data_IF_247050383337
#
_entry.id   IF_247050383337
#
_cell.length_a   1.000
_cell.length_b   1.000
_cell.length_c   1.000
_cell.angle_alpha   90.00
_cell.angle_beta   90.00
_cell.angle_gamma   90.00
#
_symmetry.space_group_name_H-M   'P 1'
#
loop_
_entity.id
_entity.type
_entity.pdbx_description
1 polymer ?
#
# COMPACT_ATOMS: atom_id res chain seq x y z
N UNK A 1 5.62 -2.62 8.89
CA UNK A 1 5.93 -1.67 10.40
C UNK A 1 5.44 -2.16 11.61
N UNK A 2 5.95 -2.69 12.49
CA UNK A 2 5.13 -3.03 13.57
C UNK A 2 5.03 -2.01 14.18
N UNK A 3 4.17 -1.62 15.01
CA UNK A 3 3.65 -0.45 16.45
C UNK A 3 4.78 -0.19 16.98
N UNK A 4 5.68 -1.17 17.79
CA UNK A 4 7.10 -0.20 18.09
C UNK A 4 7.82 0.62 17.25
N UNK A 5 7.69 0.03 16.01
CA UNK A 5 8.61 1.61 14.88
C UNK A 5 7.59 2.71 14.38
N UNK A 6 6.23 2.18 14.54
CA UNK A 6 4.95 3.24 14.28
C UNK A 6 4.90 4.12 15.39
N UNK A 7 5.26 4.19 17.01
CA UNK A 7 5.03 4.49 17.99
C UNK A 7 6.79 5.60 18.10
N UNK A 8 7.37 4.85 17.43
CA UNK A 8 9.11 5.60 17.28
C UNK A 8 8.97 6.86 16.45
N UNK A 9 8.38 6.97 14.97
CA UNK A 9 8.48 7.57 14.33
C UNK A 9 7.01 8.29 14.68
N UNK A 10 6.24 8.29 15.07
CA UNK A 10 5.29 9.31 15.70
C UNK A 10 5.95 10.41 16.92
N UNK A 11 6.65 9.59 17.65
CA UNK A 11 7.33 9.96 19.16
C UNK A 11 8.25 10.94 18.93
N UNK A 12 9.51 10.36 17.88
CA UNK A 12 10.62 11.65 17.60
C UNK A 12 10.34 12.40 16.02
N UNK A 13 9.02 12.47 15.77
CA UNK A 13 8.99 12.93 14.23
C UNK A 13 10.31 12.67 13.59
N UNK A 14 9.96 11.30 13.03
CA UNK A 14 11.29 10.71 12.22
C UNK A 14 10.29 10.30 11.06
N UNK A 15 10.49 11.10 10.34
CA UNK A 15 10.29 10.37 9.04
C UNK A 15 10.02 9.38 8.39
N UNK A 16 9.59 8.41 7.67
CA UNK A 16 9.56 6.90 7.16
C UNK A 16 9.76 7.27 5.30
N UNK A 17 11.13 6.58 5.08
CA UNK A 17 11.18 6.80 3.41
C UNK A 17 11.06 5.16 3.06
N UNK A 18 10.11 4.68 2.74
CA UNK A 18 9.70 3.29 2.88
C UNK A 18 10.23 3.23 1.03
N UNK A 19 11.27 2.36 1.02
CA UNK A 19 11.60 1.74 -0.72
C UNK A 19 10.20 0.82 -1.67
N UNK A 20 9.97 0.00 -0.98
CA UNK A 20 9.18 -1.24 -1.38
C UNK A 20 7.64 -0.65 -1.30
N UNK A 21 7.37 0.38 -1.52
CA UNK A 21 6.43 0.91 -0.86
C UNK A 21 4.90 0.71 -1.67
N UNK A 22 5.19 0.00 -2.95
CA UNK A 22 4.59 -0.49 -4.10
C UNK A 22 4.19 -2.16 -3.94
N UNK A 23 4.86 -2.48 -3.32
CA UNK A 23 5.30 -4.57 -2.74
C UNK A 23 5.29 -4.92 -4.28
N UNK A 24 5.78 -4.67 -5.06
CA UNK A 24 6.13 -4.85 -6.42
C UNK A 24 4.86 -5.25 -7.31
N UNK A 25 3.99 -4.16 -7.20
CA UNK A 25 2.64 -3.98 -7.44
C UNK A 25 1.83 -4.77 -7.19
N UNK A 26 2.05 -5.75 -5.82
CA UNK A 26 1.27 -6.61 -5.12
C UNK A 26 -0.78 -5.88 -4.94
N UNK A 27 -0.30 -4.45 -4.68
CA UNK A 27 -1.97 -3.60 -3.85
C UNK A 27 -2.63 -3.21 -5.47
N UNK A 28 -2.07 -3.65 -6.57
CA UNK A 28 -2.76 -3.24 -7.42
C UNK A 28 -3.73 -3.80 -8.26
N UNK A 29 -4.28 -5.40 -7.10
CA UNK A 29 -5.66 -5.73 -7.53
C UNK A 29 -5.32 -6.56 -8.71
N UNK A 30 -3.77 -7.02 -9.25
CA UNK A 30 -3.24 -7.66 -10.30
C UNK A 30 -3.58 -9.45 -9.52
N UNK A 31 -3.76 -9.64 -8.34
CA UNK A 31 -3.08 -11.15 -7.88
C UNK A 31 -4.56 -11.41 -7.25
N UNK A 32 -4.56 -12.51 -7.09
CA UNK A 32 -6.16 -13.37 -6.05
C UNK A 32 -4.99 -14.57 -5.59
N UNK A 33 -5.99 -14.71 -4.80
CA UNK A 33 -5.12 -15.89 -3.59
C UNK A 33 -6.14 -17.50 -4.13
N UNK A 34 -4.32 -17.92 -4.40
CA UNK A 34 -4.69 -19.36 -5.23
C UNK A 34 -4.39 -19.23 -6.31
N UNK A 35 -3.85 -17.93 -7.26
CA UNK A 35 -3.49 -17.94 -8.44
C UNK A 35 -1.96 -18.07 -8.45
N UNK A 36 -1.55 -18.68 -9.63
CA UNK A 36 -0.30 -19.07 -10.19
C UNK A 36 0.22 -17.44 -9.78
N UNK A 37 1.60 -17.78 -9.24
CA UNK A 37 2.67 -16.68 -9.08
C UNK A 37 3.27 -16.20 -10.73
N UNK A 38 3.39 -14.96 -11.57
CA UNK A 38 4.58 -15.49 -12.74
C UNK A 38 6.05 -15.11 -11.99
N UNK A 39 6.86 -15.92 -12.71
CA UNK A 39 7.95 -16.47 -12.16
C UNK A 39 8.80 -15.60 -12.03
N UNK A 40 8.70 -14.47 -12.77
CA UNK A 40 9.59 -13.32 -12.47
C UNK A 40 9.36 -11.95 -11.15
N UNK A 41 8.51 -12.99 -10.64
CA UNK A 41 8.21 -12.35 -9.19
C UNK A 41 8.25 -13.27 -7.80
N UNK A 42 8.97 -14.32 -7.76
CA UNK A 42 9.67 -15.39 -6.78
C UNK A 42 9.90 -14.23 -6.12
N UNK A 43 10.73 -13.54 -5.86
CA UNK A 43 11.32 -12.95 -4.41
C UNK A 43 10.16 -12.36 -3.67
N UNK A 44 9.36 -11.72 -4.15
CA UNK A 44 8.28 -10.93 -4.24
C UNK A 44 7.29 -11.35 -3.36
N UNK A 45 6.80 -12.86 -4.04
CA UNK A 45 5.84 -13.93 -3.61
C UNK A 45 6.38 -14.28 -1.94
N UNK A 46 7.42 -14.42 -1.81
CA UNK A 46 7.88 -14.63 -0.65
C UNK A 46 7.87 -13.91 0.46
N UNK A 47 8.00 -12.45 0.51
CA UNK A 47 7.10 -11.41 0.91
C UNK A 47 6.10 -11.20 1.16
N UNK A 48 4.99 -11.04 0.26
CA UNK A 48 3.97 -10.25 0.00
C UNK A 48 2.83 -11.37 0.03
N UNK A 49 2.92 -12.54 -0.55
CA UNK A 49 2.09 -14.06 -1.05
C UNK A 49 1.59 -14.36 0.51
N UNK A 50 0.92 -13.53 1.43
CA UNK A 50 0.94 -14.30 2.50
C UNK A 50 -0.91 -14.25 3.15
N UNK A 51 -1.67 -14.79 3.81
CA UNK A 51 -3.05 -14.48 3.87
C UNK A 51 -3.02 -13.23 5.13
N UNK A 52 -2.62 -13.01 5.45
CA UNK A 52 -2.52 -11.42 6.00
C UNK A 52 -2.81 -10.27 4.76
N UNK A 53 -1.97 -10.34 4.31
CA UNK A 53 -1.61 -9.08 2.80
C UNK A 53 -2.66 -9.14 2.32
N UNK A 54 -3.36 -10.86 1.64
CA UNK A 54 -4.42 -11.03 0.95
C UNK A 54 -5.63 -10.52 1.67
N UNK A 55 -5.72 -10.49 2.92
CA UNK A 55 -6.83 -10.02 3.25
C UNK A 55 -6.52 -8.42 3.63
N UNK A 56 -5.50 -7.87 3.72
CA UNK A 56 -5.20 -6.31 3.52
C UNK A 56 -5.82 -6.31 2.12
N UNK A 57 -5.56 -7.01 1.03
CA UNK A 57 -6.00 -6.73 -0.49
C UNK A 57 -7.33 -6.30 -0.36
N UNK A 58 -8.03 -7.53 0.51
CA UNK A 58 -9.07 -7.33 -0.34
C UNK A 58 -9.79 -5.71 0.31
N UNK A 59 -9.59 -5.40 1.62
CA UNK A 59 -10.24 -4.44 2.04
C UNK A 59 -9.66 -2.61 1.10
N UNK A 60 -8.19 -3.04 0.58
CA UNK A 60 -7.76 -2.24 -0.41
C UNK A 60 -8.74 -2.43 -1.43
N UNK A 61 -9.29 -3.21 -1.98
CA UNK A 61 -10.24 -3.62 -3.43
C UNK A 61 -11.67 -2.83 -2.66
N UNK A 62 -11.67 -3.35 -1.84
CA UNK A 62 -13.51 -2.58 -1.05
C UNK A 62 -13.21 -1.11 -1.67
N UNK A 63 -12.31 -0.40 -0.72
CA UNK A 63 -12.28 0.92 -0.76
C UNK A 63 -12.17 1.61 -2.30
N UNK A 64 -11.28 0.88 -2.90
CA UNK A 64 -10.85 1.13 -3.77
C UNK A 64 -12.39 1.82 -4.94
N UNK A 65 -13.55 0.45 -4.73
CA UNK A 65 -14.89 0.38 -5.16
C UNK A 65 -15.45 1.64 -5.12
N UNK A 66 -15.19 1.42 -3.03
CA UNK A 66 -16.30 2.50 -2.56
C UNK A 66 -15.85 4.16 -3.33
N UNK A 67 -14.77 4.31 -3.32
CA UNK A 67 -14.43 5.62 -4.06
C UNK A 67 -14.06 5.60 -4.89
N UNK A 68 -14.42 4.94 -5.89
CA UNK A 68 -14.12 4.57 -7.58
C UNK A 68 -12.66 5.46 -7.98
N UNK A 69 -11.67 5.06 -7.24
CA UNK A 69 -10.44 5.21 -7.11
C UNK A 69 -9.24 3.93 -7.37
N UNK A 70 -8.01 4.35 -8.14
CA UNK A 70 -7.77 3.04 -8.24
C UNK A 70 -6.68 2.24 -7.07
N UNK A 71 -6.74 1.42 -6.46
CA UNK A 71 -6.43 0.29 -5.87
C UNK A 71 -4.77 0.86 -5.43
N UNK A 72 -3.81 1.55 -6.49
CA UNK A 72 -2.62 1.85 -6.24
C UNK A 72 -2.60 3.36 -5.56
N UNK A 73 -3.60 4.10 -5.95
CA UNK A 73 -3.78 5.23 -5.13
C UNK A 73 -4.63 5.09 -3.57
N UNK A 74 -5.16 4.29 -3.36
CA UNK A 74 -5.94 3.45 -2.30
C UNK A 74 -4.16 3.14 -1.01
N UNK A 75 -3.41 2.02 -2.00
CA UNK A 75 -2.40 1.50 -1.41
C UNK A 75 -1.71 2.55 -0.80
N UNK A 76 -1.49 3.65 -1.68
CA UNK A 76 -0.29 4.78 -1.30
C UNK A 76 -0.50 5.57 -0.63
N UNK A 77 -1.91 6.12 -1.03
CA UNK A 77 -2.41 6.77 0.24
C UNK A 77 -2.38 6.49 1.72
N UNK A 78 -2.69 5.35 2.34
CA UNK A 78 -2.52 4.39 2.98
C UNK A 78 -1.24 4.40 3.71
N UNK A 79 -0.43 4.42 2.89
CA UNK A 79 1.02 5.31 3.68
C UNK A 79 1.39 6.86 4.03
N UNK A 80 0.65 7.48 3.32
CA UNK A 80 0.67 8.98 3.23
C UNK A 80 -0.61 9.20 4.45
N UNK A 81 -0.91 8.29 4.92
CA UNK A 81 -2.06 9.12 6.01
C UNK A 81 -1.41 8.36 7.76
N UNK A 82 -0.12 7.85 7.35
CA UNK A 82 0.16 7.42 8.84
C UNK A 82 0.30 8.86 9.81
N UNK A 83 -0.14 9.11 11.02
CA UNK A 83 -0.20 9.85 12.20
C UNK A 83 1.58 10.74 11.83
N UNK A 84 2.46 10.05 11.04
CA UNK A 84 4.49 10.89 10.99
C UNK A 84 3.81 10.89 9.73
N UNK A 85 5.43 11.60 9.40
CA UNK A 85 5.48 11.32 7.82
C UNK A 85 6.25 10.93 7.18
N UNK A 86 5.39 10.62 5.88
CA UNK A 86 5.69 9.42 4.86
C UNK A 86 6.19 9.41 3.60
N UNK A 87 7.56 8.99 2.97
CA UNK A 87 7.48 9.61 1.65
C UNK A 87 7.90 8.12 0.82
N UNK A 88 6.70 7.48 0.26
CA UNK A 88 7.05 6.79 -0.49
C UNK A 88 7.68 6.43 -1.74
N UNK A 89 8.75 6.25 -1.75
CA UNK A 89 9.47 5.61 -3.21
C UNK A 89 9.15 4.80 -4.13
N UNK A 90 8.41 5.46 -5.00
CA UNK A 90 6.81 4.79 -5.81
C UNK A 90 8.18 4.16 -7.27
N UNK A 91 8.05 3.29 -7.98
CA UNK A 91 8.23 2.39 -8.91
C UNK A 91 7.49 2.44 -9.83
N UNK A 92 7.69 2.47 -11.56
CA UNK A 92 6.83 3.18 -12.69
C UNK A 92 7.51 2.07 -13.99
N UNK A 93 7.02 1.47 -14.68
CA UNK A 93 7.60 1.42 -16.08
C UNK A 93 6.97 2.17 -17.39
N UNK A 94 5.80 2.52 -16.99
CA UNK A 94 5.32 3.92 -17.92
C UNK A 94 4.33 4.96 -17.26
N UNK A 95 4.24 5.77 -18.24
CA UNK A 95 3.75 7.35 -17.42
C UNK A 95 2.40 7.16 -16.87
N UNK A 96 1.82 6.09 -17.54
CA UNK A 96 0.08 5.94 -17.02
C UNK A 96 0.36 5.25 -15.22
N UNK A 97 1.71 4.47 -15.23
CA UNK A 97 1.75 4.02 -13.68
C UNK A 97 2.37 5.17 -12.67
N UNK A 98 3.17 6.19 -13.23
CA UNK A 98 3.68 7.07 -12.73
C UNK A 98 2.68 8.18 -12.49
N UNK A 99 2.17 8.50 -13.15
CA UNK A 99 0.55 9.58 -13.33
C UNK A 99 -0.36 8.39 -11.81
N UNK A 100 -0.89 7.96 -12.31
CA UNK A 100 -1.88 6.75 -11.03
C UNK A 100 -1.14 7.15 -9.77
N UNK A 101 0.25 6.38 -9.14
CA UNK A 101 1.22 6.51 -8.17
C UNK A 101 1.07 8.18 -8.00
N UNK A 102 1.43 9.20 -8.29
CA UNK A 102 1.27 10.50 -7.93
C UNK A 102 -0.25 10.98 -7.83
N UNK A 103 -1.23 10.27 -7.89
CA UNK A 103 -2.57 10.90 -7.66
C UNK A 103 -2.67 10.22 -6.02
N UNK A 104 -2.10 9.64 -6.00
CA UNK A 104 -2.07 8.99 -3.95
C UNK A 104 -1.55 10.66 -3.38
N UNK A 105 -0.98 11.64 -3.53
CA UNK A 105 -0.49 12.49 -2.74
C UNK A 105 -1.74 13.56 -2.93
N UNK A 106 -2.99 13.66 -3.98
CA UNK A 106 -4.40 14.59 -3.69
C UNK A 106 -4.97 13.87 -2.81
N UNK A 107 -4.75 12.75 -2.73
CA UNK A 107 -5.72 11.83 -1.77
C UNK A 107 -5.59 10.84 -0.45
N UNK A 108 -6.15 11.62 0.66
CA UNK A 108 -5.58 11.44 2.09
C UNK A 108 -7.28 10.59 2.78
N UNK A 109 -6.99 9.62 2.85
CA UNK A 109 -7.71 8.32 3.91
C UNK A 109 -8.11 9.23 4.89
N UNK A 110 -9.25 9.18 5.45
CA UNK A 110 -10.16 9.23 6.64
C UNK A 110 -9.54 8.06 7.86
N UNK A 111 -9.85 8.55 9.11
CA UNK A 111 -9.20 8.08 10.47
C UNK A 111 -9.92 6.44 10.42
N UNK A 112 -11.35 6.58 9.70
CA UNK A 112 -11.94 5.11 9.91
C UNK A 112 -11.80 4.04 8.63
N UNK A 113 -11.75 4.74 7.05
CA UNK A 113 -11.16 4.15 6.54
C UNK A 113 -9.99 3.33 6.61
N UNK A 114 -8.89 4.30 7.60
CA UNK A 114 -7.42 3.80 7.40
C UNK A 114 -7.53 3.00 8.36
N UNK A 115 -8.09 2.89 9.71
CA UNK A 115 -7.73 1.76 10.46
C UNK A 115 -8.63 0.55 9.67
N UNK A 116 -9.91 0.92 8.96
CA UNK A 116 -10.30 -0.93 8.03
C UNK A 116 -9.15 -1.26 7.74
N UNK A 117 -8.09 -0.28 6.69
CA UNK A 117 -7.24 -1.22 6.20
C UNK A 117 -6.52 -1.81 7.15
N UNK A 118 -5.77 -0.95 8.38
CA UNK A 118 -4.57 -1.48 9.15
C UNK A 118 -5.09 -3.04 10.27
N UNK A 119 -6.42 -2.50 10.59
CA UNK A 119 -7.01 -3.66 11.44
C UNK A 119 -6.98 -5.26 11.43
N UNK A 120 -5.87 -5.81 10.64
CA UNK A 120 -5.27 -6.53 10.29
C UNK A 120 -3.95 -7.37 10.74
#
# INVERSE_FOLDING_TARGET
MDDEMKNYHELHGMPAIPFASQAGGFFSGRYRLGEAVPPDKELFSKLYYNEKNFNKLERVLEVARQYRISPVVISLSYLLSQPFAVYPIIGSYTISQLTESCAAGDFRLDADTWQYIDGI
#
